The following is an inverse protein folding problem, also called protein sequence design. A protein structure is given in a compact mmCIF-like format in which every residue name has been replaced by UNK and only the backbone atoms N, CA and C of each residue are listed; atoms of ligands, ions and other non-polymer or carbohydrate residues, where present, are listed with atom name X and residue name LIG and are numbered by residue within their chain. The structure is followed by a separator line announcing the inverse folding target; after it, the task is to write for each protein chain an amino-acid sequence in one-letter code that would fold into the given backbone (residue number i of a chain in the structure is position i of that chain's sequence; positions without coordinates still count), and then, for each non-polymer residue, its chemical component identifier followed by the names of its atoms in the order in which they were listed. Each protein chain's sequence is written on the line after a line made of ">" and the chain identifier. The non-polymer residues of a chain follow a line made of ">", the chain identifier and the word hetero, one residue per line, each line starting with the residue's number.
data_IF_087037292916
#
_entry.id   IF_087037292916
#
_cell.length_a   1.000
_cell.length_b   1.000
_cell.length_c   1.000
_cell.angle_alpha   90.00
_cell.angle_beta   90.00
_cell.angle_gamma   90.00
#
_symmetry.space_group_name_H-M   'P 1'
#
loop_
_entity.id
_entity.type
_entity.pdbx_description
1 polymer ?
#
# COMPACT_ATOMS: atom_id res chain seq x y z
N UNK A 1 -15.53 -0.40 -18.18
CA UNK A 1 -15.92 0.08 -16.72
C UNK A 1 -17.17 -0.07 -17.35
N UNK A 2 -18.34 -0.93 -17.13
CA UNK A 2 -19.48 -0.96 -17.58
C UNK A 2 -20.56 -1.74 -16.49
N UNK A 3 -20.53 -2.79 -15.71
CA UNK A 3 -20.42 -3.98 -14.43
C UNK A 3 -21.02 -2.63 -13.70
N UNK A 4 -20.40 -2.12 -13.04
CA UNK A 4 -20.71 -1.43 -12.00
C UNK A 4 -22.23 -0.44 -12.20
N UNK A 5 -22.10 0.15 -13.73
CA UNK A 5 -24.08 0.44 -13.70
C UNK A 5 -24.83 -0.42 -13.67
N UNK A 6 -24.41 -1.88 -14.05
CA UNK A 6 -25.35 -2.65 -14.28
C UNK A 6 -25.97 -3.26 -13.24
N UNK A 7 -24.72 -3.62 -12.11
CA UNK A 7 -24.82 -3.89 -10.74
C UNK A 7 -25.83 -3.04 -10.40
N UNK A 8 -25.87 -1.63 -10.26
CA UNK A 8 -26.31 -0.12 -9.48
C UNK A 8 -28.13 -0.56 -10.37
N UNK A 9 -28.63 -0.79 -11.76
CA UNK A 9 -29.58 -1.40 -11.75
C UNK A 9 -30.32 -2.26 -11.30
N UNK A 10 -29.89 -3.44 -11.26
CA UNK A 10 -29.73 -4.53 -10.12
C UNK A 10 -30.44 -4.44 -8.59
N UNK A 11 -29.09 -3.73 -7.89
CA UNK A 11 -29.53 -3.30 -6.57
C UNK A 11 -31.09 -2.94 -5.75
N UNK A 12 -31.83 -2.45 -6.65
CA UNK A 12 -32.96 -2.11 -5.77
C UNK A 12 -33.65 -3.58 -5.69
N UNK A 13 -33.54 -4.65 -6.51
CA UNK A 13 -34.38 -5.86 -6.39
C UNK A 13 -33.74 -6.89 -5.76
N UNK A 14 -32.42 -6.74 -5.88
CA UNK A 14 -31.13 -7.65 -5.01
C UNK A 14 -31.92 -7.19 -3.37
N UNK A 15 -32.23 -5.69 -3.27
CA UNK A 15 -32.24 -5.15 -1.79
C UNK A 15 -33.76 -6.17 -1.57
N UNK A 16 -34.23 -6.39 -2.41
CA UNK A 16 -35.55 -7.03 -1.86
C UNK A 16 -35.37 -8.65 -1.73
N UNK A 17 -34.85 -8.75 -2.19
CA UNK A 17 -34.62 -10.40 -2.35
C UNK A 17 -33.87 -10.68 -1.28
N UNK A 18 -32.83 -10.08 -1.07
CA UNK A 18 -31.56 -10.36 0.59
C UNK A 18 -31.39 -9.79 1.30
N UNK A 19 -32.32 -8.84 1.54
CA UNK A 19 -32.61 -8.00 2.64
C UNK A 19 -31.77 -6.38 2.52
N UNK A 20 -31.37 -5.96 3.53
CA UNK A 20 -30.48 -4.99 3.30
C UNK A 20 -28.98 -5.15 2.68
N UNK A 21 -28.54 -4.07 1.98
CA UNK A 21 -27.15 -4.09 1.48
C UNK A 21 -26.39 -4.29 2.09
N UNK A 22 -26.06 -4.24 3.58
CA UNK A 22 -25.19 -4.87 4.54
C UNK A 22 -24.99 -5.99 4.53
N UNK A 23 -26.38 -6.62 4.46
CA UNK A 23 -26.08 -8.34 4.80
C UNK A 23 -25.36 -9.13 3.63
N UNK A 24 -26.08 -8.79 2.01
CA UNK A 24 -25.30 -9.03 1.20
C UNK A 24 -23.98 -8.76 0.09
N UNK A 25 -23.54 -7.11 0.52
CA UNK A 25 -22.91 -6.36 0.08
C UNK A 25 -20.93 -7.35 0.70
N UNK A 26 -20.35 -7.11 -0.44
CA UNK A 26 -19.13 -7.02 -0.14
C UNK A 26 -18.40 -5.75 -0.29
N UNK A 27 -18.73 -4.82 -0.15
CA UNK A 27 -18.20 -3.35 0.06
C UNK A 27 -17.02 -3.34 1.30
N UNK A 28 -17.86 -3.89 2.96
CA UNK A 28 -16.62 -3.77 3.67
C UNK A 28 -15.35 -4.50 3.33
N UNK A 29 -15.38 -5.45 2.46
CA UNK A 29 -14.05 -6.39 2.06
C UNK A 29 -13.33 -5.77 1.11
N UNK A 30 -13.99 -5.06 0.36
CA UNK A 30 -13.18 -4.33 -0.85
C UNK A 30 -11.31 -3.44 -0.36
N UNK A 31 -11.65 -3.16 0.48
CA UNK A 31 -10.41 -2.32 1.34
C UNK A 31 -9.46 -3.82 1.00
N UNK A 32 -9.82 -5.04 1.88
CA UNK A 32 -8.74 -5.98 2.24
C UNK A 32 -8.47 -6.44 1.04
N UNK A 33 -9.30 -7.06 -0.06
CA UNK A 33 -9.06 -7.83 -0.91
C UNK A 33 -7.71 -6.34 -1.70
N UNK A 34 -8.28 -5.35 -2.11
CA UNK A 34 -7.39 -4.30 -2.84
C UNK A 34 -5.61 -4.41 -2.15
N UNK A 35 -5.73 -4.82 -0.90
CA UNK A 35 -4.25 -4.75 0.24
C UNK A 35 -4.06 -6.41 -0.31
N UNK A 36 -4.37 -7.49 -0.27
CA UNK A 36 -4.25 -8.88 -0.82
C UNK A 36 -3.96 -8.60 -2.70
N UNK A 37 -4.58 -7.80 -3.18
CA UNK A 37 -4.36 -7.86 -4.85
C UNK A 37 -2.80 -7.19 -4.79
N UNK A 38 -2.25 -6.06 -3.90
CA UNK A 38 -1.03 -5.54 -4.06
C UNK A 38 0.31 -6.42 -3.63
N UNK A 39 0.07 -7.30 -2.65
CA UNK A 39 0.86 -8.14 -2.22
C UNK A 39 0.98 -9.68 -3.88
N UNK A 40 0.03 -9.62 -4.48
CA UNK A 40 0.66 -10.04 -5.73
C UNK A 40 0.85 -9.30 -6.79
N UNK A 41 1.93 -9.94 -7.49
CA UNK A 41 3.14 -9.20 -8.57
C UNK A 41 2.45 -9.89 -9.54
N UNK A 42 2.19 -11.16 -9.70
CA UNK A 42 1.90 -11.52 -11.02
C UNK A 42 1.04 -12.40 -10.93
N UNK A 43 0.38 -12.90 -12.11
CA UNK A 43 -1.07 -13.67 -11.75
C UNK A 43 -0.83 -14.93 -11.95
N UNK A 44 0.65 -15.86 -11.89
CA UNK A 44 1.02 -17.22 -11.53
C UNK A 44 1.27 -17.22 -10.33
N UNK A 45 0.86 -18.35 -9.95
CA UNK A 45 1.04 -19.07 -8.33
C UNK A 45 0.52 -17.60 -7.39
N UNK A 46 -0.81 -17.45 -7.29
CA UNK A 46 -0.91 -15.96 -6.62
C UNK A 46 -0.95 -16.50 -5.33
N UNK A 47 -1.33 -17.98 -4.73
CA UNK A 47 -1.71 -18.34 -3.20
C UNK A 47 -0.31 -18.51 -3.28
N UNK A 48 1.14 -18.97 -3.31
CA UNK A 48 2.13 -19.16 -3.26
C UNK A 48 2.85 -17.42 -2.69
N UNK A 49 2.57 -16.83 -3.94
CA UNK A 49 2.96 -15.39 -3.52
C UNK A 49 2.80 -14.67 -2.38
N UNK A 50 1.10 -14.38 -2.66
CA UNK A 50 0.65 -14.34 -0.79
C UNK A 50 1.56 -15.03 0.39
N UNK A 51 1.58 -16.55 0.05
CA UNK A 51 1.62 -17.20 1.45
C UNK A 51 3.77 -16.82 1.78
N UNK A 52 4.69 -16.62 0.98
CA UNK A 52 5.83 -15.90 0.56
C UNK A 52 5.68 -14.63 1.26
N UNK A 53 5.21 -13.55 0.65
CA UNK A 53 4.95 -12.43 1.38
C UNK A 53 4.63 -12.11 2.67
N UNK A 54 3.60 -12.98 3.40
CA UNK A 54 2.84 -12.63 4.42
C UNK A 54 4.25 -13.24 5.62
N UNK A 55 4.96 -14.38 5.00
CA UNK A 55 5.75 -15.07 5.97
C UNK A 55 7.25 -13.68 5.98
N UNK A 56 6.88 -13.66 4.76
CA UNK A 56 8.49 -12.15 4.67
C UNK A 56 7.90 -10.71 5.67
N UNK A 57 6.37 -10.90 5.71
CA UNK A 57 6.42 -9.29 6.51
C UNK A 57 6.30 -9.99 8.03
N UNK A 58 5.98 -11.20 8.41
CA UNK A 58 6.29 -11.71 10.09
C UNK A 58 7.46 -11.91 10.38
N UNK A 59 8.44 -12.14 9.99
CA UNK A 59 9.56 -12.16 10.11
C UNK A 59 10.50 -11.23 10.46
N UNK A 60 10.36 -10.02 9.66
CA UNK A 60 10.47 -8.75 10.25
C UNK A 60 10.33 -8.36 11.34
N UNK A 61 11.00 -8.37 12.91
CA UNK A 61 10.71 -7.57 13.49
C UNK A 61 9.71 -6.53 13.21
N UNK A 62 8.57 -6.01 13.72
CA UNK A 62 8.27 -4.90 13.39
C UNK A 62 8.72 -3.86 14.92
N UNK A 63 10.13 -3.37 14.03
CA UNK A 63 10.55 -2.21 15.15
C UNK A 63 9.12 -1.40 14.94
N UNK A 64 8.64 -0.95 15.92
CA UNK A 64 7.92 -0.29 16.42
C UNK A 64 8.65 1.21 15.71
N UNK A 65 7.79 1.86 15.06
CA UNK A 65 8.73 3.40 14.77
C UNK A 65 8.40 4.10 16.20
N UNK A 66 9.73 4.12 16.87
CA UNK A 66 10.04 5.20 17.69
C UNK A 66 9.70 6.58 16.86
N UNK A 67 8.94 7.64 17.96
CA UNK A 67 9.43 8.78 17.20
C UNK A 67 10.74 9.20 17.67
N UNK A 68 11.30 9.04 17.98
CA UNK A 68 12.53 9.53 18.13
C UNK A 68 13.55 9.57 16.69
N UNK A 69 12.83 10.85 15.79
CA UNK A 69 13.38 11.59 15.26
C UNK A 69 15.28 10.95 14.58
N UNK A 70 15.56 10.59 13.75
CA UNK A 70 16.88 9.80 13.46
C UNK A 70 17.72 11.04 13.80
N UNK A 71 19.01 10.57 14.49
CA UNK A 71 19.66 11.90 15.30
C UNK A 71 20.17 11.46 14.38
N UNK A 72 20.82 12.56 13.54
CA UNK A 72 22.11 12.16 12.40
C UNK A 72 23.53 12.31 13.88
N UNK A 73 23.89 11.30 13.69
CA UNK A 73 25.06 11.06 14.34
C UNK A 73 26.49 11.66 13.72
N UNK A 74 26.71 12.02 12.60
CA UNK A 74 27.90 12.16 11.83
C UNK A 74 27.84 13.03 10.80
N UNK A 75 28.53 14.11 10.46
CA UNK A 75 28.80 14.99 8.72
C UNK A 75 28.98 14.05 8.07
N UNK A 76 28.27 13.93 7.05
CA UNK A 76 28.24 12.91 5.28
C UNK A 76 29.25 13.49 5.32
N UNK A 77 30.91 13.08 4.78
CA UNK A 77 31.58 13.91 4.20
C UNK A 77 32.16 13.08 2.94
N UNK A 78 31.78 11.58 2.94
CA UNK A 78 31.61 10.96 1.97
C UNK A 78 30.69 10.22 0.78
N UNK A 79 29.48 11.00 0.58
CA UNK A 79 28.66 10.53 -0.25
C UNK A 79 28.69 10.77 -1.71
N UNK A 80 28.27 10.77 -2.52
CA UNK A 80 28.22 11.05 -4.01
C UNK A 80 27.34 12.65 -4.11
N UNK A 81 27.99 13.85 -4.08
CA UNK A 81 27.41 15.33 -4.17
C UNK A 81 26.85 15.21 -5.34
N UNK A 82 25.41 15.41 -5.34
CA UNK A 82 24.77 15.53 -6.77
C UNK A 82 25.20 16.88 -7.40
N UNK A 83 25.53 16.51 -8.82
CA UNK A 83 26.23 17.57 -9.36
C UNK A 83 26.01 18.73 -9.55
N UNK A 84 24.67 18.78 -8.95
CA UNK A 84 23.30 20.03 -9.10
C UNK A 84 24.08 20.99 -7.94
N UNK A 85 24.67 20.54 -6.80
CA UNK A 85 25.11 21.41 -6.16
C UNK A 85 27.03 21.91 -5.69
N UNK A 86 27.45 21.42 -6.73
CA UNK A 86 28.97 22.09 -6.59
C UNK A 86 29.31 23.54 -6.89
N UNK A 87 28.13 24.22 -7.64
CA UNK A 87 28.33 25.44 -7.44
C UNK A 87 28.11 26.32 -6.68
N UNK A 88 27.43 26.23 -5.68
CA UNK A 88 27.45 26.78 -4.61
C UNK A 88 28.59 27.43 -3.74
N UNK A 89 29.29 28.31 -4.27
CA UNK A 89 30.58 28.97 -4.03
C UNK A 89 29.93 29.68 -2.93
N UNK A 90 29.82 29.77 -1.51
CA UNK A 90 30.15 30.63 -0.39
C UNK A 90 30.53 32.02 -1.27
N UNK A 91 29.65 32.83 -0.92
CA UNK A 91 29.77 34.27 -0.88
C UNK A 91 30.11 34.80 0.04
N UNK A 92 31.30 34.49 1.37
CA UNK A 92 31.20 35.77 1.94
C UNK A 92 32.21 37.13 2.01
N UNK A 93 31.66 37.87 1.47
CA UNK A 93 32.51 38.98 1.73
C UNK A 93 31.04 40.05 1.36
#
# INVERSE_FOLDING_TARGET
>A
MVFNVHNIFHLADDCKRHGPLESFSSFPFESHLGYIKRLIRANHHPIQQLHRRIEEKEMIPQEQPSFDKPVLKFEHNLGPCSPAYKDAHVRIS
#
